data_IF_796057387476
#
_entry.id   IF_796057387476
#
_cell.length_a   1.000
_cell.length_b   1.000
_cell.length_c   1.000
_cell.angle_alpha   90.00
_cell.angle_beta   90.00
_cell.angle_gamma   90.00
#
_symmetry.space_group_name_H-M   'P 1'
#
loop_
_entity.id
_entity.type
_entity.pdbx_description
1 polymer ?
#
# COMPACT_ATOMS: atom_id res chain seq x y z
N UNK A 1 10.08 16.99 7.59
CA UNK A 1 9.95 16.50 6.51
C UNK A 1 8.60 15.48 6.23
N UNK A 2 8.23 14.55 7.36
CA UNK A 2 7.55 13.59 7.14
C UNK A 2 6.48 13.83 7.29
N UNK A 3 6.27 14.76 8.30
CA UNK A 3 4.71 15.38 8.40
C UNK A 3 3.72 16.22 7.57
N UNK A 4 4.82 16.72 6.60
CA UNK A 4 3.99 17.27 5.28
C UNK A 4 3.64 16.69 4.70
N UNK A 5 4.51 15.64 4.04
CA UNK A 5 4.00 14.44 3.21
C UNK A 5 2.25 13.74 3.66
N UNK A 6 2.42 13.57 4.98
CA UNK A 6 1.58 13.04 5.41
C UNK A 6 0.09 13.87 5.51
N UNK A 7 0.44 15.16 5.67
CA UNK A 7 -0.78 16.27 5.66
C UNK A 7 -1.00 16.57 4.57
N UNK A 8 -0.25 16.46 3.39
CA UNK A 8 -0.51 16.18 2.20
C UNK A 8 -1.19 15.12 1.51
N UNK A 9 -1.15 14.31 1.71
CA UNK A 9 -1.91 13.31 1.76
C UNK A 9 -3.03 12.74 1.90
N UNK A 10 -3.33 13.56 3.61
CA UNK A 10 -4.79 13.84 4.40
C UNK A 10 -5.64 14.76 3.35
N UNK A 11 -4.54 15.85 3.09
CA UNK A 11 -5.53 17.25 2.07
C UNK A 11 -6.52 16.11 0.80
N UNK A 12 -5.58 15.57 0.68
CA UNK A 12 -6.09 14.74 -0.99
C UNK A 12 -6.91 13.56 -0.51
N UNK A 13 -6.93 13.11 0.38
CA UNK A 13 -7.68 12.06 1.04
C UNK A 13 -9.23 12.51 0.84
N UNK A 14 -8.75 13.42 1.75
CA UNK A 14 -10.15 14.48 2.94
C UNK A 14 -11.14 14.99 0.76
N UNK A 15 -10.57 15.70 -0.12
CA UNK A 15 -10.64 15.88 -1.32
C UNK A 15 -11.49 14.61 -2.01
N UNK A 16 -10.87 13.22 -2.46
CA UNK A 16 -11.30 12.87 -3.69
C UNK A 16 -12.10 11.44 -2.82
N UNK A 17 -11.90 11.30 -1.64
CA UNK A 17 -12.39 9.95 -1.20
C UNK A 17 -13.58 10.26 0.42
N UNK A 18 -12.83 10.67 1.24
CA UNK A 18 -13.85 10.58 2.88
C UNK A 18 -12.73 11.55 3.85
N UNK A 19 -13.46 12.08 4.45
CA UNK A 19 -12.67 12.50 5.79
C UNK A 19 -12.17 11.61 6.70
N UNK A 20 -11.05 10.89 6.31
CA UNK A 20 -9.85 10.08 6.89
C UNK A 20 -9.47 11.06 8.16
N UNK A 21 -9.27 10.51 9.13
CA UNK A 21 -8.31 10.83 10.06
C UNK A 21 -6.81 10.05 9.57
N UNK A 22 -5.61 11.02 10.15
CA UNK A 22 -4.12 10.84 9.50
C UNK A 22 -4.17 9.41 10.32
N UNK A 23 -4.31 9.28 11.81
CA UNK A 23 -3.90 7.83 12.01
C UNK A 23 -4.64 6.59 11.44
N UNK A 24 -5.82 6.33 11.21
CA UNK A 24 -6.62 5.78 9.84
C UNK A 24 -5.80 5.62 8.75
N UNK A 25 -5.43 6.49 8.41
CA UNK A 25 -4.57 6.26 7.05
C UNK A 25 -3.57 5.65 7.56
N UNK A 26 -2.81 6.18 8.09
CA UNK A 26 -1.27 5.52 8.42
C UNK A 26 -1.34 3.72 8.69
N UNK A 27 -2.60 3.68 9.85
CA UNK A 27 -3.06 2.34 10.50
C UNK A 27 -3.30 1.61 8.63
N UNK A 28 -3.93 1.81 8.05
CA UNK A 28 -4.41 1.39 6.73
C UNK A 28 -3.21 0.84 6.37
N UNK A 29 -2.45 2.42 5.53
CA UNK A 29 -1.51 1.65 4.83
C UNK A 29 -0.33 0.79 5.67
N UNK A 30 0.21 0.93 6.87
CA UNK A 30 0.93 0.03 7.49
C UNK A 30 0.01 -1.58 7.30
N UNK A 31 -1.07 -1.57 7.28
CA UNK A 31 -1.97 -2.95 7.33
C UNK A 31 -1.61 -3.81 6.13
N UNK A 32 -0.68 -2.83 4.98
CA UNK A 32 -0.51 -3.59 3.25
C UNK A 32 0.53 -4.15 3.87
N UNK A 33 0.28 -5.32 4.14
CA UNK A 33 1.89 -6.34 3.93
C UNK A 33 2.09 -7.56 2.55
N UNK A 34 3.36 -7.74 2.15
CA UNK A 34 3.48 -8.67 1.36
C UNK A 34 4.70 -9.26 1.85
N UNK A 35 4.41 -10.51 1.34
CA UNK A 35 5.70 -11.43 1.54
C UNK A 35 6.43 -12.06 0.56
N UNK A 36 8.06 -11.72 0.83
CA UNK A 36 8.57 -12.49 -0.01
C UNK A 36 9.00 -13.52 0.39
N UNK A 37 8.64 -14.66 -1.13
CA UNK A 37 9.39 -15.76 -0.95
C UNK A 37 10.70 -16.17 -1.28
N UNK A 38 11.30 -16.72 -1.09
CA UNK A 38 13.15 -17.02 -1.51
C UNK A 38 12.80 -18.33 -1.83
N UNK A 39 12.92 -19.09 -3.42
CA UNK A 39 13.13 -20.43 -3.82
C UNK A 39 14.60 -20.56 -3.55
N UNK A 40 14.72 -21.51 -2.75
CA UNK A 40 16.34 -21.90 -2.63
C UNK A 40 17.19 -22.64 -3.33
N UNK A 41 15.96 -23.24 -4.86
CA UNK A 41 16.57 -23.98 -5.55
C UNK A 41 17.12 -23.20 -6.79
N UNK A 42 15.92 -22.61 -7.39
CA UNK A 42 16.33 -21.76 -8.48
C UNK A 42 16.67 -19.95 -8.47
N UNK A 43 16.78 -19.71 -6.93
CA UNK A 43 17.34 -18.55 -6.47
C UNK A 43 16.68 -17.36 -6.99
N UNK A 44 15.51 -17.59 -7.29
CA UNK A 44 13.96 -16.73 -7.87
C UNK A 44 13.27 -15.88 -6.43
N UNK A 45 13.08 -14.88 -6.72
CA UNK A 45 11.78 -14.19 -5.43
C UNK A 45 11.13 -14.02 -5.93
N UNK A 46 10.25 -14.12 -5.01
CA UNK A 46 8.44 -13.92 -5.50
C UNK A 46 7.70 -13.00 -4.52
N UNK A 47 6.62 -12.20 -4.33
CA UNK A 47 6.02 -11.36 -3.86
C UNK A 47 4.58 -12.29 -3.74
N UNK A 48 4.28 -12.37 -2.46
CA UNK A 48 2.81 -13.00 -2.30
C UNK A 48 2.55 -11.45 -1.73
N UNK A 49 1.52 -10.90 -2.43
CA UNK A 49 0.61 -9.69 -1.45
C UNK A 49 -0.46 -10.51 -0.65
N UNK A 50 -0.37 -9.60 0.45
CA UNK A 50 -1.53 -9.93 1.54
C UNK A 50 -3.19 -9.64 1.37
N UNK A 51 -3.95 -9.48 2.28
CA UNK A 51 -5.19 -8.96 1.67
C UNK A 51 -5.27 -7.60 1.85
N UNK A 52 -5.12 -6.82 0.63
CA UNK A 52 -5.53 -5.27 0.90
C UNK A 52 -6.88 -4.70 1.25
N UNK A 53 -6.62 -4.37 2.52
CA UNK A 53 -8.09 -3.90 2.64
C UNK A 53 -8.76 -2.05 1.65
N UNK A 54 -9.53 -2.30 1.44
CA UNK A 54 -10.69 -1.91 0.35
C UNK A 54 -10.24 -0.28 0.28
N UNK A 55 -10.31 0.36 1.69
CA UNK A 55 -9.52 1.62 2.14
C UNK A 55 -8.37 1.55 1.43
N UNK A 56 -7.10 0.77 2.03
CA UNK A 56 -5.97 1.24 1.21
C UNK A 56 -6.01 0.96 -0.55
N UNK A 57 -6.74 0.10 -1.14
CA UNK A 57 -6.37 0.06 -2.32
C UNK A 57 -7.01 1.38 -2.77
N UNK A 58 -7.81 1.98 -2.62
CA UNK A 58 -8.43 3.83 -2.96
C UNK A 58 -7.24 4.35 -2.60
N UNK A 59 -7.01 4.74 -1.59
CA UNK A 59 -5.66 5.71 -1.26
C UNK A 59 -4.29 5.20 -2.15
N UNK A 60 -3.74 4.00 -2.50
CA UNK A 60 -2.80 3.85 -3.52
C UNK A 60 -3.39 4.44 -4.48
N UNK A 61 -4.29 3.81 -5.33
CA UNK A 61 -4.99 4.63 -6.80
C UNK A 61 -5.11 6.03 -6.84
N UNK A 62 -5.33 6.34 -5.38
CA UNK A 62 -5.34 7.94 -5.47
C UNK A 62 -3.77 8.58 -5.34
N UNK A 63 -3.23 7.88 -4.81
CA UNK A 63 -1.25 8.02 -5.12
C UNK A 63 -0.82 7.60 -6.90
N UNK A 64 -1.74 7.43 -7.31
CA UNK A 64 -1.43 6.75 -8.44
C UNK A 64 -0.34 5.24 -8.69
N UNK A 65 -0.68 4.61 -7.51
CA UNK A 65 0.11 3.58 -7.57
C UNK A 65 -0.50 2.04 -7.34
N UNK A 66 -0.36 1.69 -8.42
CA UNK A 66 -0.98 0.26 -8.83
C UNK A 66 -0.70 -1.14 -8.08
N UNK A 67 -1.55 -1.37 -7.17
CA UNK A 67 -1.14 -2.87 -6.28
C UNK A 67 -1.21 -3.82 -6.96
N UNK A 68 -0.25 -4.77 -6.98
CA UNK A 68 -1.08 -6.49 -7.93
C UNK A 68 -0.96 -6.93 -6.59
N UNK A 69 -2.33 -7.32 -6.68
CA UNK A 69 -2.99 -8.86 -6.14
C UNK A 69 -2.16 -9.76 -6.43
N UNK A 70 -1.78 -10.18 -7.40
CA UNK A 70 -1.44 -11.32 -7.92
C UNK A 70 0.20 -11.61 -7.48
N UNK A 71 0.43 -13.19 -7.24
CA UNK A 71 1.96 -13.19 -7.09
C UNK A 71 2.76 -12.88 -8.21
N UNK A 72 3.84 -12.03 -8.11
CA UNK A 72 4.59 -11.51 -9.09
C UNK A 72 6.04 -11.67 -8.54
N UNK A 73 7.08 -12.13 -9.85
CA UNK A 73 8.68 -12.28 -9.62
C UNK A 73 9.02 -11.38 -9.62
N UNK A 74 9.79 -11.20 -7.88
CA UNK A 74 11.04 -9.64 -8.31
C UNK A 74 12.44 -10.93 -8.63
N UNK A 75 13.21 -9.69 -9.07
CA UNK A 75 14.07 -10.48 -9.89
C UNK A 75 15.08 -11.44 -9.33
#
# INVERSE_FOLDING_TARGET
MAYTLIRHLEHRVRLQYKKLLLQQIRKTLLSVQASILHDKKTNKRYVLPSNVPLDAEKIYKLMDVSLKTSVYRIM
#
